data_IF_893811841531
#
_entry.id   IF_893811841531
#
_cell.length_a   1.000
_cell.length_b   1.000
_cell.length_c   1.000
_cell.angle_alpha   90.00
_cell.angle_beta   90.00
_cell.angle_gamma   90.00
#
_symmetry.space_group_name_H-M   'P 1'
#
loop_
_entity.id
_entity.type
_entity.pdbx_description
1 polymer ?
#
# COMPACT_ATOMS: atom_id res chain seq x y z
N UNK A 1 -16.95 36.21 -58.00
CA UNK A 1 -16.29 35.08 -57.61
C UNK A 1 -16.41 35.62 -55.72
N UNK A 2 -17.80 34.98 -54.60
CA UNK A 2 -17.50 35.69 -53.48
C UNK A 2 -16.67 35.05 -52.38
N UNK A 3 -15.67 36.26 -51.91
CA UNK A 3 -14.44 35.28 -50.63
C UNK A 3 -14.95 34.51 -49.83
N UNK A 4 -16.02 34.91 -49.23
CA UNK A 4 -17.08 34.21 -48.34
C UNK A 4 -17.21 32.44 -48.19
N UNK A 5 -16.56 31.85 -49.43
CA UNK A 5 -16.38 30.42 -49.36
C UNK A 5 -15.32 29.82 -48.81
N UNK A 6 -14.36 30.26 -48.95
CA UNK A 6 -12.56 30.72 -48.26
C UNK A 6 -12.83 30.80 -46.88
N UNK A 7 -13.40 31.74 -46.65
CA UNK A 7 -13.55 32.30 -45.16
C UNK A 7 -14.10 31.41 -44.16
N UNK A 8 -15.62 30.62 -44.73
CA UNK A 8 -16.48 29.74 -44.24
C UNK A 8 -15.68 28.29 -44.11
N UNK A 9 -14.88 28.14 -45.40
CA UNK A 9 -13.84 26.40 -45.33
C UNK A 9 -12.86 26.59 -44.29
N UNK A 10 -12.50 28.01 -44.04
CA UNK A 10 -11.76 28.22 -43.28
C UNK A 10 -11.55 27.92 -41.56
N UNK A 11 -13.12 28.38 -41.34
CA UNK A 11 -13.19 27.91 -40.16
C UNK A 11 -14.03 26.86 -39.33
N UNK A 12 -13.63 26.28 -40.89
CA UNK A 12 -14.79 24.76 -40.74
C UNK A 12 -13.68 23.64 -40.55
N UNK A 13 -12.24 24.23 -40.43
CA UNK A 13 -11.15 23.30 -40.87
C UNK A 13 -10.64 23.33 -39.12
N UNK A 14 -11.07 24.58 -38.38
CA UNK A 14 -10.17 24.92 -37.30
C UNK A 14 -10.91 23.89 -35.74
N UNK A 15 -12.43 23.52 -36.41
CA UNK A 15 -12.92 22.67 -35.66
C UNK A 15 -12.36 20.55 -35.19
N UNK A 16 -11.50 20.50 -36.48
CA UNK A 16 -11.15 19.41 -36.35
C UNK A 16 -10.18 19.13 -35.46
N UNK A 17 -9.32 20.37 -34.86
CA UNK A 17 -8.22 20.43 -33.57
C UNK A 17 -8.11 19.79 -32.32
N UNK A 18 -9.33 19.35 -32.46
CA UNK A 18 -9.75 19.25 -30.51
C UNK A 18 -9.04 17.75 -30.09
N UNK A 19 -8.15 17.32 -30.05
CA UNK A 19 -7.51 16.72 -29.30
C UNK A 19 -7.50 16.56 -28.00
N UNK A 20 -8.60 16.09 -27.36
CA UNK A 20 -8.79 16.03 -26.41
C UNK A 20 -8.48 14.43 -25.54
N UNK A 21 -7.25 14.73 -24.82
CA UNK A 21 -6.22 13.65 -24.35
C UNK A 21 -6.43 13.33 -23.10
N UNK A 22 -7.22 12.08 -22.72
CA UNK A 22 -7.61 11.93 -21.33
C UNK A 22 -6.23 10.49 -20.83
N UNK A 23 -5.39 11.11 -19.86
CA UNK A 23 -4.55 10.34 -19.13
C UNK A 23 -5.26 9.46 -17.86
N UNK A 24 -5.37 8.29 -17.84
CA UNK A 24 -5.78 6.69 -16.99
C UNK A 24 -4.80 7.04 -15.76
N UNK A 25 -5.32 7.96 -14.76
CA UNK A 25 -4.18 7.88 -13.74
C UNK A 25 -4.94 6.65 -12.74
N UNK A 26 -4.26 5.45 -12.40
CA UNK A 26 -4.49 4.85 -11.00
C UNK A 26 -4.63 5.42 -9.78
N UNK A 27 -5.86 5.39 -9.44
CA UNK A 27 -6.23 5.87 -8.19
C UNK A 27 -6.42 4.42 -7.28
N UNK A 28 -5.39 4.66 -6.21
CA UNK A 28 -5.25 3.35 -5.31
C UNK A 28 -6.86 3.16 -4.01
N UNK A 29 -6.90 2.19 -4.30
CA UNK A 29 -8.50 1.85 -3.27
C UNK A 29 -8.01 2.45 -2.21
N UNK A 30 -9.07 3.18 -1.76
CA UNK A 30 -8.94 4.23 -0.63
C UNK A 30 -9.67 3.06 0.58
N UNK A 31 -9.12 2.45 1.26
CA UNK A 31 -9.93 1.57 2.49
C UNK A 31 -10.35 2.72 3.66
N UNK A 32 -10.79 3.42 4.24
CA UNK A 32 -11.58 3.80 5.03
C UNK A 32 -11.36 3.09 6.66
N UNK A 33 -10.32 3.17 7.39
CA UNK A 33 -10.21 2.61 8.91
C UNK A 33 -11.11 2.83 9.59
N UNK A 34 -11.82 4.10 9.80
CA UNK A 34 -12.74 4.71 10.87
C UNK A 34 -13.58 3.35 11.17
N UNK A 35 -14.24 2.50 10.20
CA UNK A 35 -15.40 1.43 10.51
C UNK A 35 -14.44 0.18 11.05
N UNK A 36 -13.27 0.17 11.27
CA UNK A 36 -12.28 -0.64 12.14
C UNK A 36 -11.79 -0.66 13.40
N UNK A 37 -12.41 0.83 14.17
CA UNK A 37 -12.20 1.15 15.57
C UNK A 37 -10.54 0.89 15.33
N UNK A 38 -10.30 0.15 16.87
CA UNK A 38 -9.01 -0.33 17.16
C UNK A 38 -8.21 -0.90 15.69
N UNK A 39 -7.53 -1.11 15.55
CA UNK A 39 -6.58 -1.45 14.61
C UNK A 39 -5.22 -2.18 15.35
N UNK A 40 -5.22 -3.30 15.58
CA UNK A 40 -4.12 -4.24 15.59
C UNK A 40 -2.54 -4.30 14.47
N UNK A 41 -1.37 -3.50 14.89
CA UNK A 41 -0.40 -3.88 14.15
C UNK A 41 0.71 -4.83 14.70
N UNK A 42 0.57 -6.32 13.71
CA UNK A 42 2.21 -7.43 13.79
C UNK A 42 3.10 -6.74 13.66
N UNK A 43 4.15 -6.42 13.99
CA UNK A 43 5.40 -6.44 13.62
C UNK A 43 5.99 -6.38 12.16
N UNK A 44 6.36 -5.88 11.52
CA UNK A 44 7.13 -6.35 10.36
C UNK A 44 8.37 -6.79 10.10
N UNK A 45 7.99 -8.13 9.77
CA UNK A 45 8.94 -8.83 9.14
C UNK A 45 9.78 -8.74 7.81
N UNK A 46 11.35 -9.32 7.99
CA UNK A 46 11.41 -8.78 6.57
C UNK A 46 13.28 -10.10 6.59
N UNK A 47 12.90 -10.39 5.17
CA UNK A 47 14.18 -11.76 5.16
C UNK A 47 15.54 -11.25 5.33
N UNK A 48 15.62 -9.90 5.08
CA UNK A 48 17.13 -9.09 5.59
C UNK A 48 17.56 -9.00 7.33
N UNK A 49 17.83 -7.75 6.98
CA UNK A 49 18.38 -7.23 8.37
C UNK A 49 16.81 -7.20 9.33
N UNK A 50 16.77 -7.68 10.67
CA UNK A 50 16.09 -7.42 11.25
C UNK A 50 16.20 -5.95 12.48
N UNK A 51 17.18 -4.54 11.69
CA UNK A 51 16.81 -3.93 12.48
C UNK A 51 16.08 -2.83 11.54
N UNK A 52 15.54 -3.61 10.32
CA UNK A 52 14.68 -2.65 9.47
C UNK A 52 13.60 -3.14 9.80
N UNK A 53 13.05 -3.91 10.44
CA UNK A 53 11.71 -4.19 11.18
C UNK A 53 11.00 -3.22 12.20
N UNK A 54 11.80 -2.37 12.94
CA UNK A 54 11.43 -1.73 13.55
C UNK A 54 11.19 -0.22 12.95
N UNK A 55 12.21 0.02 12.07
CA UNK A 55 12.02 1.42 11.19
C UNK A 55 11.17 1.40 10.38
N UNK A 56 10.39 0.04 9.16
CA UNK A 56 9.22 -0.47 8.58
C UNK A 56 8.27 -0.26 9.04
N UNK A 57 7.89 -0.43 11.01
CA UNK A 57 6.83 -1.12 11.43
C UNK A 57 6.21 0.82 11.81
N UNK A 58 7.97 1.43 11.76
CA UNK A 58 7.15 2.87 12.45
C UNK A 58 6.80 3.89 11.12
N UNK A 59 7.52 3.22 9.75
CA UNK A 59 7.18 4.00 8.78
C UNK A 59 6.10 4.02 8.39
N UNK A 60 5.15 2.38 8.49
CA UNK A 60 3.99 2.21 8.36
C UNK A 60 2.55 3.26 9.24
N UNK A 61 2.92 2.96 11.01
CA UNK A 61 2.31 3.97 11.47
C UNK A 61 2.45 5.20 11.20
N UNK A 62 3.11 5.86 10.90
CA UNK A 62 3.48 7.19 10.59
C UNK A 62 2.46 7.57 8.86
N UNK A 63 3.04 6.75 8.32
CA UNK A 63 1.91 6.66 7.03
C UNK A 63 0.45 6.83 6.91
N UNK A 64 0.16 5.47 7.81
CA UNK A 64 -1.34 4.83 8.03
C UNK A 64 -2.08 6.27 8.96
N UNK A 65 -1.35 6.96 9.92
CA UNK A 65 -2.05 7.80 10.73
C UNK A 65 -1.76 8.77 10.21
N UNK A 66 -1.08 9.12 8.93
CA UNK A 66 -1.06 10.56 8.07
C UNK A 66 -2.25 10.23 7.13
N UNK A 67 -2.16 9.49 6.80
CA UNK A 67 -3.45 9.11 5.91
C UNK A 67 -4.67 8.97 6.43
N UNK A 68 -5.23 8.36 7.87
CA UNK A 68 -6.48 8.14 8.47
C UNK A 68 -6.11 8.36 9.89
N UNK A 69 -6.30 9.73 10.26
CA UNK A 69 -5.96 10.50 11.18
C UNK A 69 -7.79 10.20 12.43
N UNK A 70 -6.93 9.88 13.50
CA UNK A 70 -8.19 9.46 14.51
C UNK A 70 -8.53 7.89 14.75
N UNK A 71 -7.88 6.95 13.87
CA UNK A 71 -7.53 5.39 13.67
C UNK A 71 -6.72 5.06 14.72
N UNK A 72 -6.93 4.73 16.20
CA UNK A 72 -6.32 3.63 16.82
C UNK A 72 -5.21 2.75 16.34
N UNK A 73 -3.93 2.68 16.34
CA UNK A 73 -3.15 1.44 16.17
C UNK A 73 -2.83 1.30 17.64
N UNK A 74 -2.86 -0.53 17.47
CA UNK A 74 -1.93 -1.08 18.92
C UNK A 74 -1.16 -1.82 18.17
N UNK A 75 0.15 -2.11 18.96
CA UNK A 75 0.69 -2.73 18.20
C UNK A 75 1.13 -3.91 19.35
N UNK A 76 0.66 -4.37 18.67
CA UNK A 76 0.62 -6.46 19.25
C UNK A 76 1.65 -7.14 19.75
N UNK A 77 2.75 -7.03 18.97
CA UNK A 77 4.43 -7.29 18.81
C UNK A 77 4.82 -8.29 17.54
N UNK A 78 6.07 -9.13 17.86
CA UNK A 78 6.65 -9.95 17.10
C UNK A 78 5.25 -11.07 16.66
N UNK A 79 5.18 -11.71 15.73
CA UNK A 79 4.38 -12.56 14.64
C UNK A 79 4.02 -14.01 15.68
N UNK A 80 5.48 -14.13 15.82
CA UNK A 80 5.36 -15.64 16.67
C UNK A 80 4.91 -15.25 18.21
N UNK A 81 5.05 -14.22 18.72
CA UNK A 81 4.72 -13.99 20.28
C UNK A 81 3.24 -13.94 20.00
N UNK A 82 2.70 -12.89 19.21
CA UNK A 82 0.94 -13.04 19.12
C UNK A 82 0.66 -14.39 18.42
N UNK A 83 1.11 -14.90 17.90
CA UNK A 83 0.58 -16.31 17.17
C UNK A 83 0.43 -17.28 18.87
N UNK A 84 1.87 -17.27 19.29
CA UNK A 84 2.13 -18.04 20.87
C UNK A 84 0.92 -17.35 21.63
N UNK A 85 0.69 -16.39 22.12
CA UNK A 85 -0.05 -16.23 23.26
C UNK A 85 -1.71 -16.68 22.88
N UNK A 86 -2.27 -16.82 21.67
CA UNK A 86 -3.22 -17.35 21.53
C UNK A 86 -3.56 -19.07 21.21
N UNK A 87 -1.94 -19.80 21.32
CA UNK A 87 -2.20 -21.15 20.76
C UNK A 87 -2.33 -21.17 19.59
N UNK A 88 -1.90 -20.02 18.68
CA UNK A 88 -2.11 -20.44 17.18
C UNK A 88 -0.61 -20.66 16.48
N UNK A 89 -0.72 -21.67 15.71
CA UNK A 89 0.50 -21.51 14.77
C UNK A 89 0.65 -20.91 13.14
N UNK A 90 -1.11 -20.44 12.88
CA UNK A 90 -1.06 -19.60 11.64
C UNK A 90 -2.02 -18.20 11.63
N UNK A 91 -2.18 -17.77 10.87
CA UNK A 91 -3.59 -16.10 10.99
C UNK A 91 -4.58 -17.00 10.34
N UNK A 92 -5.05 -18.11 10.93
CA UNK A 92 -6.37 -18.58 10.58
C UNK A 92 -7.36 -18.01 11.50
N UNK A 93 -9.11 -18.25 10.60
CA UNK A 93 -9.92 -17.11 10.91
C UNK A 93 -10.45 -17.72 12.66
N UNK A 94 -9.90 -18.81 12.91
CA UNK A 94 -10.51 -19.45 14.68
C UNK A 94 -9.13 -18.23 15.25
N UNK A 95 -7.75 -18.16 14.97
CA UNK A 95 -6.74 -17.46 15.60
C UNK A 95 -6.70 -16.38 15.33
N UNK A 96 -7.62 -15.33 14.58
CA UNK A 96 -8.06 -14.27 14.17
C UNK A 96 -9.11 -13.50 15.29
N UNK A 97 -10.20 -14.38 15.46
CA UNK A 97 -11.32 -14.06 16.15
C UNK A 97 -10.35 -14.17 17.52
N UNK A 98 -9.39 -15.17 18.17
CA UNK A 98 -8.63 -15.32 19.55
C UNK A 98 -7.83 -13.71 19.92
N UNK A 99 -7.09 -13.50 18.78
CA UNK A 99 -6.36 -12.01 18.99
C UNK A 99 -7.73 -10.99 18.87
N UNK A 100 -8.38 -10.74 18.10
CA UNK A 100 -9.23 -9.93 18.59
C UNK A 100 -9.99 -9.75 19.56
N UNK A 101 -10.37 -11.11 20.36
CA UNK A 101 -10.93 -11.04 22.15
C UNK A 101 -9.73 -10.75 22.33
N UNK A 102 -8.61 -11.21 22.78
CA UNK A 102 -7.44 -10.77 23.57
C UNK A 102 -6.99 -9.58 23.37
N UNK A 103 -6.71 -9.07 22.76
CA UNK A 103 -6.10 -7.68 22.79
C UNK A 103 -7.03 -6.96 22.10
N UNK A 104 -8.55 -6.74 22.33
CA UNK A 104 -9.50 -6.05 21.87
C UNK A 104 -9.79 -5.53 20.57
N UNK A 105 -9.00 -5.24 19.56
CA UNK A 105 -8.75 -5.21 17.90
C UNK A 105 -9.76 -5.63 16.91
N UNK A 106 -10.58 -5.00 15.95
CA UNK A 106 -11.19 -5.34 15.24
C UNK A 106 -10.97 -5.84 14.17
N UNK A 107 -9.67 -5.80 13.59
CA UNK A 107 -9.24 -5.65 12.09
C UNK A 107 -7.18 -5.68 13.19
N UNK A 108 -6.54 -6.35 12.41
CA UNK A 108 -5.14 -6.81 12.58
C UNK A 108 -4.48 -6.91 11.13
N UNK A 109 -3.55 -5.86 11.04
CA UNK A 109 -2.29 -5.75 9.69
C UNK A 109 -1.38 -6.42 10.10
N UNK A 110 -0.90 -7.20 8.96
CA UNK A 110 -0.19 -8.62 8.74
C UNK A 110 0.80 -7.91 7.76
N UNK A 111 2.21 -6.87 8.24
CA UNK A 111 2.95 -6.99 6.84
C UNK A 111 4.59 -7.52 6.43
N UNK A 112 5.05 -7.97 5.26
CA UNK A 112 6.18 -8.47 5.40
C UNK A 112 6.81 -8.01 4.44
N UNK A 113 7.42 -7.74 4.92
CA UNK A 113 9.23 -6.79 3.70
C UNK A 113 9.57 -7.45 2.73
N UNK A 114 9.50 -7.99 1.83
CA UNK A 114 10.52 -8.72 0.65
C UNK A 114 11.26 -8.11 0.09
N UNK A 115 12.91 -8.08 0.81
CA UNK A 115 13.34 -7.69 -0.06
C UNK A 115 14.41 -8.10 -1.15
N UNK A 116 14.23 -7.45 -2.15
CA UNK A 116 15.14 -8.46 -3.81
C UNK A 116 16.53 -7.91 -3.57
N UNK A 117 17.16 -8.54 -3.78
CA UNK A 117 18.96 -7.81 -4.34
C UNK A 117 18.71 -7.40 -5.66
N UNK A 118 18.96 -5.77 -6.00
CA UNK A 118 18.97 -5.45 -7.32
C UNK A 118 20.17 -6.06 -8.16
N UNK A 119 19.14 -6.91 -9.22
CA UNK A 119 19.43 -7.29 -10.30
C UNK A 119 20.65 -6.27 -11.26
N UNK A 120 21.58 -5.79 -10.77
CA UNK A 120 22.55 -5.04 -11.64
C UNK A 120 23.19 -5.74 -13.26
N UNK A 121 22.34 -5.91 -14.09
CA UNK A 121 22.39 -6.34 -15.47
C UNK A 121 23.82 -5.05 -15.82
N UNK A 122 24.99 -4.90 -15.41
CA UNK A 122 25.65 -3.50 -16.02
C UNK A 122 26.43 -3.72 -17.28
N UNK A 123 25.71 -3.27 -17.90
CA UNK A 123 26.93 -3.08 -19.60
C UNK A 123 27.71 -1.77 -19.38
N UNK A 124 28.66 -1.99 -19.52
CA UNK A 124 29.40 -0.36 -19.35
C UNK A 124 29.38 0.50 -19.87
N UNK A 125 28.24 0.70 -21.35
CA UNK A 125 27.37 2.01 -21.30
C UNK A 125 26.47 2.45 -20.67
N UNK A 126 26.00 2.02 -19.74
CA UNK A 126 24.82 2.12 -18.52
C UNK A 126 25.79 2.61 -17.86
N UNK A 127 26.28 3.15 -17.42
CA UNK A 127 27.26 3.44 -16.23
C UNK A 127 26.92 5.10 -15.65
N UNK A 128 26.69 5.79 -16.85
CA UNK A 128 25.94 7.20 -16.79
C UNK A 128 24.74 7.10 -16.19
N UNK A 129 23.94 6.41 -15.98
CA UNK A 129 22.54 6.17 -15.88
C UNK A 129 22.03 5.40 -14.22
N UNK A 130 23.35 4.54 -13.71
CA UNK A 130 23.10 4.26 -12.25
C UNK A 130 22.48 5.21 -11.30
N UNK A 131 21.00 5.52 -11.51
CA UNK A 131 19.87 5.49 -10.46
C UNK A 131 19.66 4.07 -9.69
N UNK A 132 20.59 3.53 -8.60
CA UNK A 132 20.13 2.02 -7.55
C UNK A 132 18.81 2.48 -7.32
N UNK A 133 17.93 2.22 -7.79
CA UNK A 133 16.56 1.97 -6.91
C UNK A 133 16.62 0.81 -6.34
N UNK A 134 16.92 0.37 -5.20
CA UNK A 134 16.15 -0.54 -4.71
C UNK A 134 14.94 -0.66 -4.68
N UNK A 135 14.29 -1.96 -5.12
CA UNK A 135 12.85 -2.37 -5.00
C UNK A 135 12.71 -2.70 -3.93
N UNK A 136 12.00 -2.72 -2.75
CA UNK A 136 11.34 -2.89 -1.80
C UNK A 136 9.95 -3.10 -1.71
N UNK A 137 9.59 -4.27 -1.86
CA UNK A 137 7.81 -4.55 -1.76
C UNK A 137 7.22 -4.62 -0.20
N UNK A 138 6.35 -4.24 0.12
CA UNK A 138 5.95 -3.95 1.42
C UNK A 138 4.12 -4.83 1.11
N UNK A 139 4.17 -5.87 0.97
CA UNK A 139 2.96 -6.55 1.31
C UNK A 139 2.29 -6.60 2.48
N UNK A 140 1.20 -6.17 2.30
CA UNK A 140 -0.20 -5.73 3.91
C UNK A 140 -1.12 -6.76 3.41
N UNK A 141 -1.73 -7.57 4.49
CA UNK A 141 -3.10 -8.04 4.66
C UNK A 141 -3.39 -7.55 5.69
N UNK A 142 -4.57 -6.73 5.60
CA UNK A 142 -5.59 -6.73 7.05
C UNK A 142 -6.60 -7.93 7.04
N UNK A 143 -6.61 -8.49 8.25
CA UNK A 143 -7.62 -9.48 8.52
C UNK A 143 -8.64 -8.86 9.62
N UNK A 144 -9.89 -9.13 9.41
CA UNK A 144 -11.05 -8.84 9.68
C UNK A 144 -11.11 -9.40 11.18
N UNK A 145 -10.98 -9.38 12.37
CA UNK A 145 -11.32 -10.55 13.63
C UNK A 145 -12.73 -10.70 13.86
N UNK A 146 -13.38 -9.90 13.54
CA UNK A 146 -15.04 -10.39 13.78
C UNK A 146 -15.61 -10.61 12.25
N UNK A 147 -17.22 -11.50 12.23
CA UNK A 147 -17.78 -11.09 11.21
C UNK A 147 -18.92 -10.62 12.08
N UNK A 148 -19.74 -9.19 11.34
CA UNK A 148 -20.94 -8.53 11.84
C UNK A 148 -22.20 -9.69 11.25
N UNK A 149 -22.94 -9.91 12.18
CA UNK A 149 -23.84 -10.19 12.05
C UNK A 149 -24.71 -8.55 12.35
#
# INVERSE_FOLDING_TARGET
MRPYGKLMALWLLTLLWGCSNTILVPVPPRMDLKQYGTIGLIQFTTNSDSTMNAFATQQFQEHVQGANPGTPILELGSKDAVLAAVGGTTFDAETMTKIGKKYGVSAVFIGEIVYSDPKTDIRIADITKLNGTMRTEIRGELYRTWSSR
#
